data_IF_243199245344
#
_entry.id   IF_243199245344
#
_cell.length_a   1.000
_cell.length_b   1.000
_cell.length_c   1.000
_cell.angle_alpha   90.00
_cell.angle_beta   90.00
_cell.angle_gamma   90.00
#
_symmetry.space_group_name_H-M   'P 1'
#
loop_
_entity.id
_entity.type
_entity.pdbx_description
1 polymer ?
#
# COMPACT_ATOMS: atom_id res chain seq x y z
N UNK A 1 8.48 -9.84 5.57
CA UNK A 1 8.74 -8.74 5.29
C UNK A 1 7.60 -7.46 6.41
N UNK A 2 8.08 -6.90 7.49
CA UNK A 2 7.20 -5.97 8.64
C UNK A 2 7.11 -4.59 7.46
N UNK A 3 6.48 -4.39 6.61
CA UNK A 3 6.41 -3.01 6.43
C UNK A 3 5.56 -1.91 6.79
N UNK A 4 5.00 -1.99 8.04
CA UNK A 4 4.46 -0.97 9.19
C UNK A 4 3.26 -0.45 8.71
N UNK A 5 2.92 -0.62 6.99
CA UNK A 5 2.54 0.62 6.11
C UNK A 5 0.89 0.99 6.31
N UNK A 6 0.27 0.37 6.79
CA UNK A 6 -1.28 0.55 7.66
C UNK A 6 -0.97 1.69 8.93
N UNK A 7 -0.59 1.64 9.57
CA UNK A 7 -0.05 1.70 10.85
C UNK A 7 1.03 3.69 10.96
N UNK A 8 1.74 3.83 9.66
CA UNK A 8 1.85 4.63 9.25
C UNK A 8 0.90 5.86 8.57
N UNK A 9 0.33 5.24 7.48
CA UNK A 9 -1.04 6.00 6.92
C UNK A 9 -1.87 6.02 8.03
N UNK A 10 -2.55 5.57 9.22
CA UNK A 10 -3.36 5.78 10.67
C UNK A 10 -2.36 6.59 10.65
N UNK A 11 -1.83 6.84 11.27
CA UNK A 11 -1.02 7.80 12.01
C UNK A 11 -1.32 9.10 11.65
N UNK A 12 -0.71 9.45 10.14
CA UNK A 12 -0.85 10.63 9.43
C UNK A 12 -2.36 10.92 8.88
N UNK A 13 -3.41 10.34 8.67
CA UNK A 13 -4.87 10.51 8.84
C UNK A 13 -5.59 10.66 9.85
N UNK A 14 -4.92 10.48 11.21
CA UNK A 14 -5.64 10.60 12.32
C UNK A 14 -4.87 11.90 12.72
N UNK A 15 -3.77 12.50 12.82
CA UNK A 15 -3.25 14.20 12.60
C UNK A 15 -4.03 14.81 11.85
N UNK A 16 -3.79 14.83 10.88
CA UNK A 16 -4.59 15.39 10.04
C UNK A 16 -6.09 15.68 10.50
N UNK A 17 -7.15 14.83 10.71
CA UNK A 17 -8.20 14.60 10.82
C UNK A 17 -8.89 15.56 12.33
N UNK A 18 -7.19 15.33 13.22
CA UNK A 18 -7.47 16.27 14.65
C UNK A 18 -7.46 17.54 14.53
N UNK A 19 -6.02 18.08 13.34
CA UNK A 19 -5.83 19.33 13.22
C UNK A 19 -6.74 20.15 11.95
N UNK A 20 -7.73 19.53 11.26
CA UNK A 20 -8.91 20.00 10.57
C UNK A 20 -9.93 20.32 11.47
N UNK A 21 -10.01 19.39 12.43
CA UNK A 21 -11.14 19.26 13.53
C UNK A 21 -10.82 20.86 14.42
N UNK A 22 -9.98 21.07 14.80
CA UNK A 22 -9.40 22.05 15.26
C UNK A 22 -9.61 23.56 14.56
N UNK A 23 -9.08 23.31 13.16
CA UNK A 23 -9.29 24.60 12.50
C UNK A 23 -10.91 24.75 12.52
N UNK A 24 -11.47 23.66 12.08
CA UNK A 24 -13.06 23.99 12.16
C UNK A 24 -13.63 24.18 13.12
N UNK A 25 -13.18 24.08 14.32
CA UNK A 25 -13.64 24.86 15.75
C UNK A 25 -13.39 26.20 15.75
N UNK A 26 -12.16 26.78 15.55
CA UNK A 26 -11.75 27.98 15.35
C UNK A 26 -13.01 28.89 14.66
N UNK A 27 -12.99 28.54 13.16
CA UNK A 27 -13.55 29.09 12.19
C UNK A 27 -15.43 29.21 12.53
N UNK A 28 -15.70 28.44 13.26
CA UNK A 28 -17.45 28.04 14.25
C UNK A 28 -17.56 29.38 15.20
N UNK A 29 -16.51 29.22 15.83
CA UNK A 29 -16.52 30.30 16.93
C UNK A 29 -16.13 31.60 16.75
N UNK A 30 -15.10 31.82 15.53
CA UNK A 30 -15.35 33.59 14.52
C UNK A 30 -16.42 33.16 14.39
N UNK A 31 -17.34 32.76 13.38
CA UNK A 31 -18.87 32.89 12.88
C UNK A 31 -19.37 33.33 13.72
N UNK A 32 -19.61 32.44 15.30
CA UNK A 32 -20.75 32.31 16.19
C UNK A 32 -20.37 33.78 17.04
N UNK A 33 -19.26 34.34 17.03
CA UNK A 33 -18.75 35.35 17.80
C UNK A 33 -19.76 36.36 18.01
N UNK A 34 -20.41 37.10 18.98
CA UNK A 34 -21.65 38.01 18.88
C UNK A 34 -21.04 39.23 20.25
N UNK A 35 -21.65 40.52 19.91
CA UNK A 35 -21.11 41.34 20.94
C UNK A 35 -21.70 40.95 22.15
N UNK A 36 -20.62 40.41 23.05
CA UNK A 36 -21.62 40.53 24.22
C UNK A 36 -20.40 41.18 25.30
N UNK A 37 -20.59 41.91 26.55
CA UNK A 37 -20.11 42.61 27.23
C UNK A 37 -18.72 41.65 27.94
N UNK A 38 -17.65 42.06 27.66
CA UNK A 38 -16.33 41.47 28.08
C UNK A 38 -15.98 40.18 26.71
N UNK A 39 -16.46 39.82 25.94
CA UNK A 39 -15.61 39.12 25.02
C UNK A 39 -14.86 40.14 23.54
N UNK A 40 -14.09 39.39 23.55
CA UNK A 40 -13.74 39.60 22.01
C UNK A 40 -14.87 39.38 20.60
N UNK A 41 -14.97 40.91 19.99
CA UNK A 41 -15.86 41.15 18.88
C UNK A 41 -15.48 41.30 18.00
N UNK A 42 -15.44 40.57 16.28
CA UNK A 42 -14.83 40.48 15.72
C UNK A 42 -15.60 41.73 14.67
N UNK A 43 -15.31 42.64 13.88
CA UNK A 43 -16.07 43.27 12.80
C UNK A 43 -16.70 42.19 11.58
N UNK A 44 -17.15 42.12 10.89
CA UNK A 44 -17.67 41.05 9.87
C UNK A 44 -16.53 40.85 9.10
N UNK A 45 -15.60 42.26 8.08
CA UNK A 45 -14.03 42.68 8.09
C UNK A 45 -13.23 41.50 8.63
N UNK A 46 -12.88 41.57 9.94
CA UNK A 46 -12.12 40.97 10.43
C UNK A 46 -12.67 39.11 10.50
N UNK A 47 -13.70 38.90 10.74
CA UNK A 47 -14.10 37.76 10.80
C UNK A 47 -13.85 37.17 9.49
N UNK A 48 -14.03 37.64 8.43
CA UNK A 48 -13.95 37.39 7.27
C UNK A 48 -12.15 37.06 6.80
N UNK A 49 -11.33 38.29 7.17
CA UNK A 49 -10.05 37.44 7.27
C UNK A 49 -9.34 36.48 7.91
N UNK A 50 -9.79 36.90 9.50
CA UNK A 50 -9.26 35.40 9.79
C UNK A 50 -10.13 34.15 9.65
N UNK A 51 -11.39 33.59 8.90
CA UNK A 51 -11.61 32.59 8.26
C UNK A 51 -10.35 32.45 7.04
N UNK A 52 -10.10 33.31 6.40
CA UNK A 52 -9.13 33.27 4.54
C UNK A 52 -8.06 32.80 5.45
N UNK A 53 -7.81 33.83 6.85
CA UNK A 53 -5.99 33.14 7.24
C UNK A 53 -5.96 31.44 7.84
N UNK A 54 -7.08 31.47 8.26
CA UNK A 54 -7.03 29.76 8.61
C UNK A 54 -7.25 29.18 7.44
N UNK A 55 -8.03 29.20 6.48
CA UNK A 55 -7.71 28.71 5.22
C UNK A 55 -6.35 28.53 4.48
N UNK A 56 -5.91 29.47 4.72
CA UNK A 56 -4.19 29.85 4.01
C UNK A 56 -3.24 28.60 4.09
N UNK A 57 -3.45 28.56 5.72
CA UNK A 57 -2.62 27.78 6.51
C UNK A 57 -3.12 26.58 6.21
N UNK A 58 -4.58 26.44 6.27
CA UNK A 58 -4.81 24.44 5.83
C UNK A 58 -4.45 24.31 4.79
N UNK A 59 -4.34 25.09 3.90
CA UNK A 59 -3.68 24.65 1.99
C UNK A 59 -2.15 24.65 2.06
N UNK A 60 -1.51 24.77 2.75
CA UNK A 60 -0.58 25.11 3.10
C UNK A 60 0.39 23.76 3.57
N UNK A 61 -0.92 23.41 4.55
CA UNK A 61 -1.07 22.26 5.39
C UNK A 61 -1.43 20.94 4.72
N UNK A 62 -2.16 20.70 3.92
CA UNK A 62 -3.04 20.01 3.00
C UNK A 62 -1.71 19.38 1.80
N UNK A 63 -0.67 20.36 1.33
CA UNK A 63 0.04 19.36 0.66
C UNK A 63 1.35 19.25 1.08
N UNK A 64 1.60 19.73 2.69
CA UNK A 64 2.45 18.93 3.38
C UNK A 64 2.00 17.43 4.09
N UNK A 65 1.00 17.43 3.78
CA UNK A 65 0.06 16.15 4.48
C UNK A 65 0.64 14.86 3.13
N UNK A 66 -0.04 15.61 1.81
CA UNK A 66 0.13 15.55 0.56
C UNK A 66 1.16 14.57 0.48
N UNK A 67 2.67 15.32 0.59
CA UNK A 67 4.07 14.97 0.29
C UNK A 67 4.51 13.71 1.73
N UNK A 68 3.89 13.99 2.78
CA UNK A 68 4.10 13.00 3.94
C UNK A 68 3.56 11.28 3.39
N UNK A 69 2.39 11.62 3.18
CA UNK A 69 1.90 10.37 2.32
C UNK A 69 2.86 9.70 1.48
N UNK A 70 2.73 10.96 0.17
CA UNK A 70 4.23 10.14 -0.81
C UNK A 70 5.06 9.46 -0.52
N UNK A 71 5.72 10.03 0.49
CA UNK A 71 6.59 9.67 1.47
C UNK A 71 6.29 8.27 1.72
N UNK A 72 5.61 8.48 3.01
CA UNK A 72 5.25 6.98 3.15
C UNK A 72 5.20 5.67 1.99
N UNK A 73 4.50 5.89 1.20
CA UNK A 73 4.48 4.88 0.36
C UNK A 73 5.43 5.12 -0.85
N UNK A 74 6.44 5.86 -0.47
CA UNK A 74 7.75 5.63 -1.48
C UNK A 74 8.57 4.85 -1.07
N UNK A 75 8.94 5.11 0.45
CA UNK A 75 9.39 4.07 1.48
C UNK A 75 9.16 2.89 1.46
N UNK A 76 7.76 2.84 1.42
CA UNK A 76 7.28 1.44 1.17
C UNK A 76 7.68 0.57 -0.04
N UNK A 77 7.41 1.31 -0.70
CA UNK A 77 8.24 0.74 -1.88
C UNK A 77 9.69 0.28 -2.23
N UNK A 78 10.74 1.09 -1.73
CA UNK A 78 12.02 1.04 -1.44
C UNK A 78 11.87 -0.35 -0.54
N UNK A 79 11.22 -0.58 0.19
CA UNK A 79 11.42 -1.76 1.50
C UNK A 79 11.39 -2.83 0.55
N UNK A 80 10.45 -2.74 0.15
CA UNK A 80 9.86 -3.55 -1.10
C UNK A 80 10.83 -3.84 -2.18
N UNK A 81 11.14 -2.87 -3.13
CA UNK A 81 11.88 -3.64 -3.79
C UNK A 81 13.35 -4.12 -3.70
N UNK A 82 14.25 -3.17 -2.06
CA UNK A 82 15.14 -3.49 -1.84
C UNK A 82 15.60 -5.20 -0.67
N UNK A 83 14.40 -5.75 -0.57
CA UNK A 83 13.63 -7.32 -0.17
C UNK A 83 14.88 -8.12 -0.98
N UNK A 84 15.53 -8.58 0.32
CA UNK A 84 16.90 -9.92 0.33
C UNK A 84 17.12 -10.53 1.15
N UNK A 85 17.06 -11.63 0.82
CA UNK A 85 17.73 -13.08 1.94
C UNK A 85 18.80 -12.94 2.14
N UNK A 86 19.45 -13.80 3.27
CA UNK A 86 21.17 -14.07 3.59
C UNK A 86 21.32 -15.52 2.77
N UNK A 87 22.10 -14.10 1.35
CA UNK A 87 22.98 -15.70 0.42
C UNK A 87 23.27 -16.15 0.99
N UNK A 88 23.42 -17.87 0.87
CA UNK A 88 24.25 -18.94 0.81
C UNK A 88 25.59 -18.64 0.08
N UNK A 89 26.98 -19.46 0.31
CA UNK A 89 27.84 -19.19 -0.28
C UNK A 89 27.66 -19.56 -1.91
N UNK A 90 26.98 -20.75 -2.37
CA UNK A 90 26.63 -21.00 -3.15
C UNK A 90 25.44 -20.75 -4.03
N UNK A 91 24.74 -19.28 -3.43
CA UNK A 91 23.58 -19.23 -4.21
C UNK A 91 23.38 -19.07 -5.45
N UNK A 92 24.28 -18.38 -6.05
CA UNK A 92 24.34 -18.19 -7.39
C UNK A 92 24.52 -19.32 -8.06
N UNK A 93 24.97 -20.34 -8.13
CA UNK A 93 25.58 -21.94 -8.40
C UNK A 93 23.53 -22.25 -8.33
N UNK A 94 23.01 -22.45 -7.26
CA UNK A 94 21.50 -22.98 -7.10
C UNK A 94 20.36 -21.95 -7.94
N UNK A 95 20.81 -20.60 -8.40
CA UNK A 95 20.05 -19.88 -9.23
C UNK A 95 20.16 -20.35 -10.51
N UNK A 96 21.60 -20.70 -11.11
CA UNK A 96 21.71 -21.19 -12.39
C UNK A 96 21.27 -22.77 -12.59
N UNK A 97 21.29 -24.11 -10.92
CA UNK A 97 21.00 -24.74 -11.50
C UNK A 97 19.24 -24.85 -11.51
N UNK A 98 18.12 -24.21 -10.81
CA UNK A 98 17.24 -24.53 -11.05
C UNK A 98 16.72 -23.54 -12.32
N UNK A 99 17.20 -22.17 -12.91
CA UNK A 99 16.93 -22.07 -14.71
C UNK A 99 17.74 -22.89 -15.12
N UNK A 100 18.18 -23.77 -15.44
CA UNK A 100 18.98 -24.72 -16.32
C UNK A 100 17.85 -25.84 -16.45
N UNK A 101 17.50 -26.26 -14.86
CA UNK A 101 16.23 -27.33 -14.94
C UNK A 101 15.09 -26.76 -15.15
N UNK A 102 14.08 -25.56 -15.66
CA UNK A 102 13.13 -25.03 -15.46
C UNK A 102 13.31 -24.89 -17.02
N UNK A 103 14.44 -24.73 -17.89
CA UNK A 103 14.59 -25.06 -19.10
C UNK A 103 14.61 -26.19 -19.70
N UNK A 104 15.31 -27.21 -19.28
CA UNK A 104 15.66 -28.56 -19.57
C UNK A 104 14.62 -29.26 -19.39
N UNK A 105 13.44 -29.12 -18.75
CA UNK A 105 12.21 -29.53 -18.89
C UNK A 105 11.20 -29.09 -19.81
N UNK A 106 10.79 -27.63 -20.07
CA UNK A 106 10.50 -27.13 -20.66
C UNK A 106 8.69 -27.53 -19.94
N UNK A 107 8.02 -27.22 -21.31
CA UNK A 107 6.98 -27.75 -21.42
C UNK A 107 6.07 -29.08 -20.47
N UNK A 108 7.11 -29.82 -20.12
CA UNK A 108 6.88 -30.91 -18.89
C UNK A 108 6.86 -30.51 -17.97
N UNK A 109 7.29 -28.95 -17.53
CA UNK A 109 7.69 -28.35 -16.06
C UNK A 109 6.31 -28.70 -15.47
N UNK A 110 5.99 -28.98 -14.15
CA UNK A 110 4.42 -29.11 -13.29
C UNK A 110 5.14 -28.05 -12.32
N UNK A 111 3.85 -27.59 -11.70
CA UNK A 111 3.50 -26.22 -10.89
C UNK A 111 4.30 -26.56 -9.44
N UNK A 112 3.82 -27.85 -9.09
CA UNK A 112 4.51 -28.20 -7.76
C UNK A 112 6.51 -28.45 -8.48
N UNK A 113 6.85 -28.54 -9.43
CA UNK A 113 8.26 -28.97 -9.57
C UNK A 113 8.94 -27.23 -9.96
N UNK A 114 8.17 -26.29 -10.53
CA UNK A 114 8.67 -25.17 -10.81
C UNK A 114 8.73 -24.78 -9.16
N UNK A 115 7.60 -24.75 -8.16
CA UNK A 115 7.68 -24.21 -7.02
C UNK A 115 8.94 -24.64 -6.31
N UNK A 116 9.17 -26.14 -5.89
CA UNK A 116 10.27 -26.62 -5.26
C UNK A 116 11.48 -25.58 -5.71
N UNK A 117 11.84 -25.73 -7.04
CA UNK A 117 13.17 -25.11 -8.02
C UNK A 117 13.07 -23.88 -7.59
N UNK A 118 12.47 -22.93 -7.44
CA UNK A 118 12.13 -21.23 -6.79
C UNK A 118 12.06 -21.23 -5.90
N UNK A 119 11.56 -22.37 -4.63
CA UNK A 119 11.57 -21.76 -3.47
C UNK A 119 12.60 -21.24 -2.48
N UNK A 120 13.61 -21.66 -2.83
CA UNK A 120 14.80 -21.10 -1.76
C UNK A 120 15.37 -20.06 -2.43
N UNK A 121 14.16 -19.14 -3.23
CA UNK A 121 14.86 -17.62 -3.39
C UNK A 121 13.73 -16.93 -2.90
N UNK A 122 12.60 -16.94 -2.20
CA UNK A 122 11.94 -16.59 -1.70
C UNK A 122 12.36 -15.56 -1.15
N UNK A 123 11.84 -14.16 -0.80
CA UNK A 123 12.25 -13.25 -0.14
C UNK A 123 12.98 -12.16 -0.89
N UNK A 124 13.80 -13.03 -1.92
CA UNK A 124 14.91 -12.06 -2.75
C UNK A 124 14.12 -11.00 -3.94
N UNK A 125 14.07 -9.87 -3.65
CA UNK A 125 12.91 -9.45 -4.82
C UNK A 125 13.81 -9.85 -6.38
N UNK A 126 14.94 -8.88 -6.54
CA UNK A 126 15.16 -8.78 -7.70
C UNK A 126 15.44 -10.54 -8.64
N UNK A 127 15.47 -11.54 -7.81
CA UNK A 127 15.69 -12.85 -8.34
C UNK A 127 14.54 -13.34 -8.37
N UNK A 128 13.44 -13.40 -7.59
CA UNK A 128 11.89 -13.35 -7.95
C UNK A 128 11.42 -12.87 -9.10
N UNK A 129 11.50 -11.61 -9.42
CA UNK A 129 11.02 -10.80 -10.26
C UNK A 129 11.92 -11.12 -11.48
N UNK A 130 13.07 -11.66 -11.58
CA UNK A 130 13.55 -11.88 -12.72
C UNK A 130 13.39 -13.87 -13.12
N UNK A 131 12.77 -14.48 -12.08
CA UNK A 131 12.03 -15.96 -12.22
C UNK A 131 10.99 -15.73 -12.72
N UNK A 132 9.93 -14.89 -12.21
CA UNK A 132 8.89 -14.68 -12.55
C UNK A 132 8.83 -14.57 -14.22
N UNK A 133 9.57 -14.15 -14.48
CA UNK A 133 9.53 -13.25 -15.90
C UNK A 133 9.95 -14.47 -16.76
N UNK A 134 10.87 -15.50 -16.87
CA UNK A 134 11.60 -16.30 -17.11
C UNK A 134 10.04 -17.33 -17.22
N UNK A 135 9.55 -17.91 -16.08
CA UNK A 135 8.58 -18.81 -16.12
C UNK A 135 7.53 -18.44 -16.62
N UNK A 136 6.58 -17.08 -16.63
CA UNK A 136 5.68 -16.71 -17.47
C UNK A 136 5.45 -16.71 -18.61
N UNK A 137 7.04 -16.39 -19.26
CA UNK A 137 7.47 -16.12 -21.13
C UNK A 137 7.08 -17.53 -21.63
N UNK A 138 7.76 -18.97 -20.27
CA UNK A 138 7.84 -20.23 -21.32
C UNK A 138 6.54 -20.83 -20.92
N UNK A 139 5.69 -20.58 -19.97
CA UNK A 139 4.33 -21.20 -19.49
C UNK A 139 3.27 -20.69 -20.10
N UNK A 140 2.92 -19.14 -19.67
CA UNK A 140 2.03 -18.09 -19.76
C UNK A 140 2.08 -17.99 -18.74
N UNK A 141 0.81 -16.54 -18.38
CA UNK A 141 0.26 -16.21 -17.15
C UNK A 141 -0.40 -17.12 -16.41
N UNK A 142 -1.20 -18.56 -16.97
CA UNK A 142 -1.68 -19.56 -16.81
C UNK A 142 -1.01 -20.91 -16.62
N UNK A 143 0.24 -21.11 -17.25
CA UNK A 143 0.68 -22.25 -16.74
C UNK A 143 1.60 -22.24 -15.55
N UNK A 144 1.61 -22.97 -14.92
CA UNK A 144 1.85 -22.77 -13.44
C UNK A 144 1.43 -21.35 -12.33
N UNK A 145 -0.08 -21.45 -11.98
CA UNK A 145 -0.50 -20.71 -11.00
C UNK A 145 -0.08 -20.47 -10.00
N UNK A 146 0.42 -21.58 -9.42
CA UNK A 146 0.92 -21.00 -7.85
C UNK A 146 2.09 -20.72 -7.71
N UNK A 147 2.90 -21.45 -8.34
CA UNK A 147 4.58 -20.40 -8.97
C UNK A 147 4.35 -19.51 -9.30
N UNK A 148 4.04 -18.81 -10.19
CA UNK A 148 3.70 -17.41 -11.23
C UNK A 148 3.23 -16.61 -10.09
N UNK A 149 2.21 -17.02 -9.06
CA UNK A 149 1.45 -16.24 -8.06
C UNK A 149 2.81 -16.28 -7.53
N UNK A 150 3.10 -16.75 -6.72
CA UNK A 150 3.94 -16.54 -5.80
C UNK A 150 5.13 -15.76 -5.82
N UNK A 151 5.75 -16.05 -7.36
CA UNK A 151 6.66 -14.91 -7.89
C UNK A 151 6.26 -14.16 -7.86
N UNK A 152 5.30 -13.45 -8.42
CA UNK A 152 4.74 -12.36 -9.13
C UNK A 152 4.37 -11.24 -7.69
N UNK A 153 4.15 -11.89 -6.29
CA UNK A 153 3.81 -11.52 -4.97
C UNK A 153 4.42 -10.06 -5.25
N UNK A 154 5.91 -9.99 -5.21
CA UNK A 154 6.48 -8.65 -4.84
C UNK A 154 5.99 -7.37 -6.15
N UNK A 155 5.62 -8.21 -6.71
CA UNK A 155 5.08 -7.27 -8.38
C UNK A 155 3.58 -6.53 -7.90
N UNK A 156 3.13 -7.77 -7.77
CA UNK A 156 1.98 -7.15 -7.13
C UNK A 156 1.63 -6.23 -5.88
N UNK A 157 2.56 -6.36 -5.33
CA UNK A 157 2.68 -5.50 -3.40
C UNK A 157 3.12 -3.33 -4.35
N UNK A 158 4.47 -3.64 -5.28
CA UNK A 158 5.00 -2.76 -5.98
C UNK A 158 3.32 -2.17 -7.06
N UNK A 159 2.75 -3.04 -7.54
CA UNK A 159 1.72 -2.22 -8.46
C UNK A 159 0.64 -2.06 -7.36
N UNK A 160 0.13 -2.50 -6.10
CA UNK A 160 -0.59 -1.87 -5.25
C UNK A 160 -0.23 -0.72 -4.86
N UNK A 161 1.06 0.02 -4.49
CA UNK A 161 1.72 1.08 -4.22
C UNK A 161 2.04 2.12 -4.90
N UNK A 162 1.83 1.83 -6.34
CA UNK A 162 1.75 2.55 -7.90
C UNK A 162 0.17 3.43 -8.03
N UNK A 163 -0.72 2.26 -7.76
CA UNK A 163 -1.95 2.34 -7.51
C UNK A 163 -2.46 3.33 -6.27
N UNK A 164 -1.73 3.08 -5.21
CA UNK A 164 -2.21 4.20 -3.80
C UNK A 164 -1.28 5.49 -4.72
N UNK A 165 -0.15 5.22 -4.85
CA UNK A 165 0.39 6.84 -4.99
C UNK A 165 -0.54 7.57 -5.97
N UNK A 166 -1.04 6.90 -7.20
CA UNK A 166 -1.49 7.38 -8.01
C UNK A 166 -2.92 8.15 -8.21
N UNK A 167 -3.87 7.31 -7.02
CA UNK A 167 -5.26 7.65 -6.70
C UNK A 167 -5.03 8.44 -5.02
N UNK A 168 -4.10 8.94 -4.41
CA UNK A 168 -3.91 9.63 -3.51
C UNK A 168 -2.93 10.79 -3.86
N UNK A 169 -2.59 11.08 -5.02
CA UNK A 169 -1.58 12.38 -5.46
C UNK A 169 -2.48 13.70 -4.80
N UNK A 170 -3.78 14.14 -4.44
CA UNK A 170 -4.20 15.12 -4.16
C UNK A 170 -5.47 14.67 -2.55
N UNK A 171 -4.94 13.90 -1.92
CA UNK A 171 -5.94 13.22 -1.22
C UNK A 171 -6.40 14.60 0.14
N UNK A 172 -5.40 14.74 0.99
CA UNK A 172 -5.77 15.87 1.44
C UNK A 172 -5.93 17.14 0.90
N UNK A 173 -6.85 18.09 1.25
CA UNK A 173 -7.64 18.77 0.46
C UNK A 173 -8.77 19.79 1.50
N UNK A 174 -8.30 19.94 2.70
CA UNK A 174 -9.31 20.83 3.60
C UNK A 174 -8.89 21.76 4.07
N UNK A 175 -8.05 22.83 3.03
CA UNK A 175 -7.93 23.89 3.05
C UNK A 175 -9.13 24.53 1.70
N UNK A 176 -9.07 23.55 0.65
CA UNK A 176 -10.17 23.73 -0.31
C UNK A 176 -11.03 23.49 -0.11
N UNK A 177 -11.65 22.32 0.68
CA UNK A 177 -13.00 21.82 0.99
C UNK A 177 -12.68 21.76 2.43
N UNK A 178 -13.60 22.84 3.17
CA UNK A 178 -13.36 22.50 4.52
C UNK A 178 -14.81 21.55 5.33
N UNK A 179 -15.63 20.76 4.86
CA UNK A 179 -16.29 19.68 5.07
C UNK A 179 -15.33 18.93 4.57
N UNK A 180 -14.90 18.16 6.49
CA UNK A 180 -14.74 16.93 6.70
C UNK A 180 -15.53 15.99 6.63
N UNK A 181 -16.14 15.79 4.75
CA UNK A 181 -16.81 15.57 4.37
C UNK A 181 -17.40 13.80 4.28
N UNK A 182 -18.35 12.78 3.92
CA UNK A 182 -18.49 11.85 3.35
C UNK A 182 -17.07 11.11 2.47
N UNK A 183 -16.49 11.93 1.53
CA UNK A 183 -15.74 11.72 1.03
C UNK A 183 -14.24 11.52 1.62
N UNK A 184 -13.88 12.21 2.53
CA UNK A 184 -12.55 12.08 3.07
C UNK A 184 -12.91 10.75 4.07
N UNK A 185 -13.86 10.64 4.69
CA UNK A 185 -14.12 9.09 5.55
C UNK A 185 -13.98 7.70 4.75
N UNK A 186 -14.41 7.91 3.15
CA UNK A 186 -14.76 6.91 2.42
C UNK A 186 -13.25 7.22 1.89
N UNK A 187 -12.48 7.54 1.55
CA UNK A 187 -11.22 7.59 0.56
C UNK A 187 -10.42 7.56 2.12
N UNK A 188 -10.25 7.63 3.25
CA UNK A 188 -9.79 7.19 4.36
C UNK A 188 -9.29 5.53 5.15
N UNK A 189 -10.79 5.32 4.56
CA UNK A 189 -11.23 3.59 5.17
C UNK A 189 -10.87 2.76 3.74
N UNK A 190 -10.67 3.20 2.11
CA UNK A 190 -10.39 2.67 1.18
C UNK A 190 -8.65 2.68 1.76
N UNK A 191 -7.85 3.93 1.55
CA UNK A 191 -6.77 3.59 1.99
C UNK A 191 -5.87 3.11 3.16
N UNK A 192 -7.25 2.95 4.15
CA UNK A 192 -7.05 2.13 5.09
C UNK A 192 -6.61 0.03 4.49
N UNK A 193 -7.84 0.21 4.17
CA UNK A 193 -7.89 -1.23 3.45
C UNK A 193 -6.99 -1.90 2.23
N UNK A 194 -6.41 -0.62 1.64
CA UNK A 194 -5.48 -1.17 0.44
C UNK A 194 -3.99 -1.21 1.69
N UNK A 195 -3.94 -0.14 2.49
CA UNK A 195 -2.69 -0.56 3.06
C UNK A 195 -2.22 -1.73 4.69
N UNK A 196 -3.94 -2.21 4.57
CA UNK A 196 -4.04 -3.76 5.92
C UNK A 196 -3.03 -5.08 4.28
N UNK A 197 -3.94 -4.87 3.37
CA UNK A 197 -3.95 -5.94 2.49
C UNK A 197 -2.10 -5.59 2.02
N UNK A 198 -1.38 -4.78 2.24
CA UNK A 198 -0.04 -4.78 2.19
C UNK A 198 0.64 -5.44 2.71
N UNK A 199 0.28 -5.19 4.33
CA UNK A 199 1.04 -5.33 5.47
C UNK A 199 0.50 -6.87 5.33
N UNK A 200 -0.53 -7.69 5.08
CA UNK A 200 -0.94 -8.97 4.90
C UNK A 200 -0.24 -9.72 3.96
N UNK A 201 -0.04 -8.71 3.16
CA UNK A 201 1.36 -9.25 1.91
C UNK A 201 2.64 -9.94 2.17
N UNK A 202 2.98 -8.87 3.16
CA UNK A 202 4.10 -8.91 3.37
C UNK A 202 4.29 -9.61 4.79
N UNK A 203 3.48 -9.75 5.77
CA UNK A 203 3.39 -10.90 6.66
C UNK A 203 3.18 -12.65 5.44
N UNK A 204 2.45 -13.04 4.81
CA UNK A 204 2.49 -14.06 3.81
C UNK A 204 3.62 -14.28 3.14
N UNK A 205 4.87 -13.08 2.77
CA UNK A 205 5.81 -13.56 2.05
C UNK A 205 6.67 -14.10 2.77
N UNK A 206 7.00 -13.98 4.37
CA UNK A 206 7.92 -14.18 5.68
C UNK A 206 7.94 -15.86 5.39
N UNK A 207 6.26 -15.96 5.66
CA UNK A 207 5.85 -17.48 5.96
C UNK A 207 6.02 -18.12 4.69
N UNK A 208 5.98 -17.35 3.16
CA UNK A 208 6.02 -18.49 1.93
C UNK A 208 7.49 -19.25 2.07
N UNK A 209 8.57 -18.65 2.78
CA UNK A 209 9.81 -19.06 2.82
C UNK A 209 9.51 -20.93 3.33
N UNK A 210 8.55 -21.03 4.78
CA UNK A 210 8.02 -21.84 5.11
C UNK A 210 7.15 -22.85 4.66
N UNK A 211 6.19 -22.60 3.92
CA UNK A 211 4.91 -22.77 2.78
C UNK A 211 6.09 -24.20 2.29
N UNK A 212 4.88 -25.30 2.40
CA UNK A 212 4.65 -26.51 1.32
C UNK A 212 4.13 -25.67 0.13
N UNK A 213 4.22 -26.63 -1.16
CA UNK A 213 3.07 -26.20 -2.32
C UNK A 213 2.02 -26.10 -2.30
N UNK A 214 1.55 -27.19 -1.24
CA UNK A 214 -0.36 -27.47 -1.12
C UNK A 214 -0.94 -26.08 -0.17
N UNK A 215 0.34 -25.86 0.74
CA UNK A 215 -0.04 -24.92 1.53
C UNK A 215 0.05 -22.93 1.02
N UNK A 216 1.01 -23.23 -0.20
CA UNK A 216 1.02 -21.98 -0.64
C UNK A 216 -0.14 -21.52 -1.77
N UNK A 217 -0.61 -22.96 -2.69
CA UNK A 217 -2.25 -23.38 -3.28
C UNK A 217 -3.02 -22.75 -2.75
N UNK A 218 -3.07 -23.41 -1.28
CA UNK A 218 -4.31 -23.13 -0.92
C UNK A 218 -4.06 -21.41 -0.60
N UNK A 219 -3.71 -21.60 -0.16
CA UNK A 219 -3.42 -19.64 0.51
C UNK A 219 -3.55 -18.90 -0.90
N UNK A 220 -3.24 -18.98 -1.83
CA UNK A 220 -3.39 -18.56 -2.86
C UNK A 220 -5.08 -18.05 -3.65
N UNK A 221 -5.36 -19.41 -3.10
CA UNK A 221 -6.91 -19.92 -3.51
C UNK A 221 -7.70 -19.18 -2.50
N UNK A 222 -7.72 -18.93 -1.31
CA UNK A 222 -8.36 -18.35 -0.19
C UNK A 222 -8.26 -16.97 -0.44
N UNK A 223 -7.24 -16.61 -1.01
CA UNK A 223 -7.01 -14.83 -1.46
C UNK A 223 -7.72 -14.39 -2.72
N UNK A 224 -7.49 -15.54 -3.62
CA UNK A 224 -8.93 -15.18 -4.84
C UNK A 224 -10.17 -15.50 -4.15
N UNK A 225 -10.86 -16.54 -3.56
CA UNK A 225 -12.18 -16.34 -3.05
C UNK A 225 -12.42 -14.90 -2.67
N UNK A 226 -11.62 -14.36 -1.12
CA UNK A 226 -11.63 -13.34 -0.65
C UNK A 226 -11.89 -12.59 -1.53
N UNK A 227 -11.09 -11.77 -2.91
CA UNK A 227 -11.05 -10.99 -3.64
C UNK A 227 -12.65 -11.28 -4.81
N UNK A 228 -13.17 -12.13 -5.20
CA UNK A 228 -14.29 -12.56 -5.36
C UNK A 228 -15.50 -12.53 -4.93
N UNK A 229 -15.63 -13.06 -3.50
CA UNK A 229 -16.93 -12.76 -2.23
C UNK A 229 -16.65 -11.10 -1.52
N UNK A 230 -15.28 -10.47 -1.64
CA UNK A 230 -16.10 -9.18 -1.87
C UNK A 230 -16.39 -8.09 -2.85
N UNK A 231 -16.08 -8.91 -3.92
CA UNK A 231 -17.26 -8.11 -5.14
C UNK A 231 -18.91 -8.32 -5.38
N UNK A 232 -19.30 -9.46 -4.33
CA UNK A 232 -20.21 -9.65 -5.04
C UNK A 232 -21.27 -9.11 -3.31
N UNK A 233 -20.83 -8.64 -2.46
CA UNK A 233 -21.45 -8.13 -1.39
C UNK A 233 -22.14 -6.61 -0.87
N UNK A 234 -21.57 -5.73 -2.08
CA UNK A 234 -22.05 -4.04 -2.42
C UNK A 234 -23.44 -3.97 -3.13
#
# INVERSE_FOLDING_TARGET
MELNFRKQVEQLLNKYKREMTEALGKVKEIETSTPQSGQIYYSDHDKAQLIRDIKAELQKGDAEYNKQLNTIILKAKDDVQSATIRKPSDYQNMLNNALNQINMIGDKLTDQAAYDLVKPFFGDYETMHNLHSVVSNMHGKEGLNTTTRTLGWFDSMVSTLDQIAAGTKFFFKGGQDMAIGVNYALGSDMLIGMAEELDQMGKKMDDLTKFKFEEAEESIDESIKEKMLGKDGE
#
